data_IF_842001982847
#
_entry.id   IF_842001982847
#
_cell.length_a   1.000
_cell.length_b   1.000
_cell.length_c   1.000
_cell.angle_alpha   90.00
_cell.angle_beta   90.00
_cell.angle_gamma   90.00
#
_symmetry.space_group_name_H-M   'P 1'
#
loop_
_entity.id
_entity.type
_entity.pdbx_description
1 polymer ?
#
# COMPACT_ATOMS: atom_id res chain seq x y z
N UNK A 1 -14.78 45.43 -56.72
CA UNK A 1 -13.85 44.28 -56.41
C UNK A 1 -13.09 44.78 -55.42
N UNK A 2 -13.73 44.29 -53.98
CA UNK A 2 -13.28 44.57 -53.03
C UNK A 2 -14.37 43.57 -51.28
N UNK A 3 -14.43 42.45 -51.88
CA UNK A 3 -15.19 41.40 -51.53
C UNK A 3 -14.28 40.19 -51.06
N UNK A 4 -13.13 39.98 -51.09
CA UNK A 4 -12.60 38.64 -50.75
C UNK A 4 -11.64 38.49 -49.53
N UNK A 5 -11.29 39.72 -48.81
CA UNK A 5 -10.14 39.28 -47.84
C UNK A 5 -10.67 39.07 -46.39
N UNK A 6 -11.60 39.36 -46.37
CA UNK A 6 -12.26 38.81 -44.77
C UNK A 6 -12.95 37.74 -44.67
N UNK A 7 -12.52 36.45 -45.37
CA UNK A 7 -12.98 35.07 -45.29
C UNK A 7 -11.54 34.35 -44.91
N UNK A 8 -10.80 34.85 -44.95
CA UNK A 8 -9.13 34.01 -44.22
C UNK A 8 -8.43 34.29 -43.24
N UNK A 9 -8.94 34.95 -42.24
CA UNK A 9 -8.58 35.72 -40.99
C UNK A 9 -9.77 34.47 -40.08
N UNK A 10 -10.48 34.07 -40.65
CA UNK A 10 -11.98 33.69 -39.55
C UNK A 10 -11.58 32.18 -39.73
N UNK A 11 -11.03 31.65 -40.48
CA UNK A 11 -10.82 30.23 -40.90
C UNK A 11 -9.35 29.98 -39.92
N UNK A 12 -8.53 30.66 -39.61
CA UNK A 12 -7.36 30.36 -38.39
C UNK A 12 -7.63 30.59 -36.83
N UNK A 13 -8.87 31.46 -36.32
CA UNK A 13 -9.02 31.21 -35.25
C UNK A 13 -10.07 30.32 -34.55
N UNK A 14 -10.12 28.85 -35.19
CA UNK A 14 -11.22 28.04 -34.88
C UNK A 14 -10.20 26.65 -34.99
N UNK A 15 -8.88 26.73 -34.88
CA UNK A 15 -8.19 25.97 -34.42
C UNK A 15 -7.29 26.04 -33.31
N UNK A 16 -7.81 26.82 -32.02
CA UNK A 16 -6.60 27.50 -31.15
C UNK A 16 -7.41 26.76 -29.53
N UNK A 17 -8.42 25.94 -29.68
CA UNK A 17 -8.96 25.30 -28.30
C UNK A 17 -9.42 24.44 -28.23
N UNK A 18 -8.80 23.30 -28.71
CA UNK A 18 -9.37 21.82 -27.95
C UNK A 18 -7.83 21.20 -27.70
N UNK A 19 -6.77 21.95 -26.81
CA UNK A 19 -5.99 20.82 -26.15
C UNK A 19 -6.38 20.03 -25.02
N UNK A 20 -7.17 18.70 -25.73
CA UNK A 20 -7.71 17.95 -25.13
C UNK A 20 -6.72 17.56 -23.65
N UNK A 21 -7.15 17.85 -22.50
CA UNK A 21 -6.70 17.63 -21.55
C UNK A 21 -6.80 15.81 -21.01
N UNK A 22 -5.19 15.34 -21.26
CA UNK A 22 -5.61 13.79 -20.84
C UNK A 22 -5.61 13.88 -19.73
N UNK A 23 -6.48 13.26 -19.19
CA UNK A 23 -6.72 12.43 -17.15
C UNK A 23 -6.23 11.39 -17.13
N UNK A 24 -5.55 10.61 -16.52
CA UNK A 24 -5.07 9.70 -16.26
C UNK A 24 -4.13 9.88 -14.66
N UNK A 25 -3.59 8.90 -14.11
CA UNK A 25 -2.78 8.63 -13.25
C UNK A 25 -1.50 9.15 -13.63
N UNK A 26 -0.82 10.34 -12.56
CA UNK A 26 0.46 11.03 -13.34
C UNK A 26 1.55 10.50 -12.72
N UNK A 27 1.27 9.68 -11.18
CA UNK A 27 2.45 9.12 -10.32
C UNK A 27 2.66 8.02 -11.15
N UNK A 28 4.47 8.04 -10.91
CA UNK A 28 5.15 7.04 -11.69
C UNK A 28 5.60 5.72 -10.70
N UNK A 29 4.92 5.62 -9.32
CA UNK A 29 4.56 4.72 -8.23
C UNK A 29 3.44 4.31 -8.14
N UNK A 30 2.36 4.92 -9.33
CA UNK A 30 1.14 3.90 -9.37
C UNK A 30 1.01 3.12 -9.82
N UNK A 31 0.76 1.79 -10.33
CA UNK A 31 0.08 0.70 -11.06
C UNK A 31 -0.42 0.84 -12.30
N UNK A 32 -1.53 2.22 -12.39
CA UNK A 32 -2.25 2.58 -13.21
C UNK A 32 -1.41 3.75 -14.17
N UNK A 33 0.13 4.26 -13.66
CA UNK A 33 0.31 5.01 -14.19
C UNK A 33 0.39 5.43 -15.93
N UNK A 34 0.17 6.00 -16.23
CA UNK A 34 -0.62 6.93 -17.29
C UNK A 34 0.58 8.60 -17.68
N UNK A 35 2.09 7.68 -18.53
CA UNK A 35 3.14 9.18 -18.84
C UNK A 35 2.38 9.60 -20.27
N UNK A 36 1.22 9.60 -20.58
CA UNK A 36 0.66 10.75 -21.46
C UNK A 36 -0.35 11.53 -20.60
N UNK A 37 -0.87 11.24 -19.49
CA UNK A 37 -1.99 12.04 -18.66
C UNK A 37 -1.29 13.30 -18.30
N UNK A 38 -1.46 14.49 -18.35
CA UNK A 38 -1.47 15.56 -18.52
C UNK A 38 -2.06 16.47 -17.11
N UNK A 39 -2.88 15.82 -16.22
CA UNK A 39 -3.27 15.73 -15.09
C UNK A 39 -4.29 14.33 -14.40
N UNK A 40 -3.95 14.67 -13.09
CA UNK A 40 -4.07 13.51 -12.16
C UNK A 40 -5.86 13.28 -12.61
N UNK A 41 -5.97 11.90 -12.18
CA UNK A 41 -7.43 11.85 -12.27
C UNK A 41 -7.90 11.72 -10.47
N UNK A 42 -7.19 11.39 -9.60
CA UNK A 42 -7.23 11.14 -8.68
C UNK A 42 -7.81 10.05 -8.05
N UNK A 43 -7.73 8.77 -9.00
CA UNK A 43 -7.59 7.22 -9.10
C UNK A 43 -6.39 6.36 -9.25
N UNK A 44 -5.25 6.83 -9.09
CA UNK A 44 -3.98 6.33 -9.07
C UNK A 44 -4.09 4.96 -8.19
N UNK A 45 -3.16 3.61 -8.49
CA UNK A 45 -4.01 2.57 -7.41
C UNK A 45 -2.08 2.42 -7.34
N UNK A 46 -1.77 1.58 -6.27
CA UNK A 46 -0.64 1.55 -5.65
C UNK A 46 -0.87 0.48 -4.81
N UNK A 47 0.32 -0.41 -4.93
CA UNK A 47 0.79 -1.88 -4.14
C UNK A 47 1.77 -1.02 -3.24
N UNK A 48 1.21 -1.85 -1.54
CA UNK A 48 2.23 -1.85 -0.36
C UNK A 48 2.12 -2.95 0.10
N UNK A 49 2.88 -3.32 0.86
CA UNK A 49 3.13 -4.58 1.75
C UNK A 49 3.61 -4.08 3.17
N UNK A 50 3.07 -5.30 4.16
CA UNK A 50 3.35 -5.34 5.41
C UNK A 50 4.18 -6.51 5.72
N UNK A 51 5.15 -6.55 6.63
CA UNK A 51 5.61 -7.94 7.11
C UNK A 51 5.65 -7.78 8.74
N UNK A 52 5.01 -8.66 9.56
CA UNK A 52 5.25 -8.61 11.00
C UNK A 52 6.13 -9.87 11.00
N UNK A 53 7.10 -9.55 12.13
CA UNK A 53 8.35 -9.94 12.77
C UNK A 53 8.49 -9.62 14.30
N UNK A 54 9.53 -11.18 14.47
CA UNK A 54 9.76 -10.90 16.06
C UNK A 54 11.13 -11.56 16.17
N UNK A 55 11.42 -11.21 16.87
CA UNK A 55 13.19 -11.81 17.58
C UNK A 55 12.99 -12.81 18.76
N UNK A 56 14.01 -13.11 18.97
CA UNK A 56 14.17 -14.71 20.43
C UNK A 56 13.67 -13.93 21.72
N UNK A 57 14.47 -12.51 21.60
CA UNK A 57 13.82 -11.75 22.69
C UNK A 57 12.35 -11.50 23.00
N UNK A 58 11.21 -11.34 22.59
CA UNK A 58 9.79 -11.18 22.05
C UNK A 58 9.39 -12.62 22.44
N UNK A 59 10.23 -13.51 21.45
CA UNK A 59 9.95 -15.15 22.07
C UNK A 59 9.71 -15.55 22.76
N UNK A 60 11.11 -15.35 23.67
CA UNK A 60 11.19 -15.72 25.23
C UNK A 60 10.11 -15.12 26.21
N UNK A 61 10.20 -13.88 25.96
CA UNK A 61 8.60 -12.62 26.54
C UNK A 61 7.03 -13.28 26.39
N UNK A 62 6.94 -13.83 25.13
CA UNK A 62 5.71 -14.43 24.78
C UNK A 62 5.37 -15.68 25.12
N UNK A 63 6.36 -16.81 25.50
CA UNK A 63 6.66 -17.83 26.03
C UNK A 63 6.24 -17.61 27.50
N UNK A 64 7.03 -16.94 28.32
CA UNK A 64 6.56 -16.61 29.67
C UNK A 64 4.95 -15.95 30.36
N UNK A 65 5.18 -15.51 28.51
CA UNK A 65 3.07 -14.88 29.11
C UNK A 65 2.11 -15.45 28.38
N UNK A 66 2.04 -16.80 29.56
CA UNK A 66 0.96 -18.22 29.34
C UNK A 66 1.46 -19.16 27.87
N UNK A 67 2.59 -19.16 28.07
CA UNK A 67 2.89 -20.30 26.77
C UNK A 67 2.44 -19.94 25.58
N UNK A 68 2.28 -18.80 24.98
CA UNK A 68 1.64 -18.45 23.59
C UNK A 68 2.96 -19.04 22.10
N UNK A 69 2.02 -20.52 21.75
CA UNK A 69 2.22 -21.08 20.98
C UNK A 69 2.36 -20.90 19.62
N UNK A 70 1.65 -19.87 19.03
CA UNK A 70 0.78 -19.20 17.17
C UNK A 70 0.64 -18.23 17.68
N UNK A 71 0.51 -17.13 16.65
CA UNK A 71 -0.18 -15.88 16.42
C UNK A 71 -0.95 -15.68 15.52
N UNK A 72 -2.42 -15.38 15.40
CA UNK A 72 -3.12 -15.01 14.45
C UNK A 72 -3.11 -13.54 14.40
N UNK A 73 -2.73 -13.20 12.82
CA UNK A 73 -2.68 -11.86 12.65
C UNK A 73 -3.48 -11.62 11.29
N UNK A 74 -4.47 -10.36 12.15
CA UNK A 74 -5.56 -9.58 11.31
C UNK A 74 -4.80 -8.07 10.95
N UNK A 75 -4.92 -7.52 9.54
CA UNK A 75 -5.07 -6.36 9.13
C UNK A 75 -6.65 -5.92 8.61
N UNK A 76 -6.45 -4.78 9.18
CA UNK A 76 -8.18 -4.23 8.85
C UNK A 76 -9.56 -5.05 8.77
N UNK A 77 -9.21 -5.75 10.53
CA UNK A 77 -10.38 -7.26 10.45
C UNK A 77 -10.55 -7.90 9.62
N UNK A 78 -9.14 -8.48 9.06
CA UNK A 78 -9.22 -9.37 7.76
C UNK A 78 -7.98 -10.38 8.20
N UNK A 79 -8.53 -11.65 8.68
CA UNK A 79 -7.34 -12.70 8.66
C UNK A 79 -6.56 -12.90 7.49
N UNK A 80 -5.13 -12.38 7.89
CA UNK A 80 -4.01 -12.56 7.18
C UNK A 80 -3.07 -13.73 6.70
N UNK A 81 -2.69 -14.31 8.34
CA UNK A 81 -2.05 -15.35 8.40
C UNK A 81 -2.00 -15.96 9.94
N UNK A 82 -1.98 -17.66 10.06
CA UNK A 82 -1.57 -17.86 11.41
C UNK A 82 -0.37 -18.63 11.36
N UNK A 83 0.53 -18.29 12.09
CA UNK A 83 2.23 -18.96 12.34
C UNK A 83 2.55 -19.58 13.91
N UNK A 84 3.31 -20.32 13.94
CA UNK A 84 3.53 -20.68 14.79
C UNK A 84 4.89 -20.24 15.72
N UNK A 85 5.00 -19.78 17.04
CA UNK A 85 6.30 -18.99 17.29
C UNK A 85 7.39 -20.00 17.07
N UNK A 86 7.80 -20.56 16.01
CA UNK A 86 9.42 -20.87 15.80
C UNK A 86 10.26 -20.91 15.14
N UNK A 87 10.18 -19.42 14.56
CA UNK A 87 11.22 -18.94 13.36
C UNK A 87 11.30 -17.21 13.79
N UNK A 88 12.14 -17.44 15.15
CA UNK A 88 12.47 -15.98 15.61
C UNK A 88 13.40 -15.45 14.78
N UNK A 89 13.63 -13.93 13.85
CA UNK A 89 14.01 -13.43 13.09
C UNK A 89 15.34 -12.06 14.02
N UNK A 90 16.98 -12.63 13.17
CA UNK A 90 17.85 -12.09 14.23
C UNK A 90 17.98 -10.11 13.72
N UNK A 91 16.92 -10.31 12.60
CA UNK A 91 17.40 -8.88 12.06
C UNK A 91 15.82 -8.70 11.20
N UNK A 92 15.69 -7.79 10.44
CA UNK A 92 14.40 -7.28 10.03
C UNK A 92 14.68 -7.97 8.42
N UNK A 93 13.53 -9.02 8.11
CA UNK A 93 13.43 -9.52 7.10
C UNK A 93 13.42 -9.48 6.05
N UNK A 94 13.22 -10.03 4.59
CA UNK A 94 13.11 -9.14 3.14
C UNK A 94 11.50 -10.11 3.14
N UNK A 95 11.03 -8.82 2.70
CA UNK A 95 9.45 -9.19 2.05
C UNK A 95 9.23 -10.41 1.34
N UNK A 96 7.95 -10.97 1.54
CA UNK A 96 7.56 -12.00 0.54
C UNK A 96 8.33 -13.63 0.94
N UNK A 97 8.45 -13.69 2.27
CA UNK A 97 9.49 -14.61 2.84
C UNK A 97 8.23 -15.41 3.21
N UNK A 98 8.31 -16.52 2.99
CA UNK A 98 7.07 -17.90 3.34
C UNK A 98 6.55 -18.20 4.56
N UNK A 99 7.72 -18.07 6.00
CA UNK A 99 7.44 -18.16 6.97
C UNK A 99 7.07 -16.67 8.23
N UNK A 100 6.42 -15.85 7.32
CA UNK A 100 6.66 -14.33 7.63
C UNK A 100 5.36 -13.45 7.55
N UNK A 101 4.01 -13.83 8.40
CA UNK A 101 3.25 -12.84 7.91
C UNK A 101 2.89 -11.92 6.82
N UNK A 102 2.92 -11.78 6.02
CA UNK A 102 3.06 -10.58 5.06
C UNK A 102 1.37 -10.27 4.62
N UNK A 103 0.67 -9.02 4.63
CA UNK A 103 -0.22 -8.32 3.89
C UNK A 103 0.18 -7.78 3.01
N UNK A 104 -0.26 -8.09 1.37
CA UNK A 104 -0.22 -7.01 0.51
C UNK A 104 -1.52 -6.42 0.14
N UNK A 105 -1.89 -5.06 -0.55
CA UNK A 105 -2.79 -4.46 -0.84
C UNK A 105 -2.58 -3.99 -2.11
N UNK A 106 -3.59 -4.06 -3.03
CA UNK A 106 -3.20 -3.27 -4.20
C UNK A 106 -4.08 -2.35 -4.45
N UNK A 107 -4.84 -1.48 -3.21
CA UNK A 107 -5.81 -0.71 -3.22
C UNK A 107 -5.15 0.41 -2.01
N UNK A 108 -4.11 0.90 -2.08
CA UNK A 108 -4.09 2.11 -1.88
C UNK A 108 -4.72 3.11 -2.61
N UNK A 109 -6.20 3.47 -2.72
CA UNK A 109 -6.55 4.45 -3.69
C UNK A 109 -6.56 5.70 -3.64
N UNK A 110 -5.76 6.48 -4.79
CA UNK A 110 -6.00 7.53 -4.15
C UNK A 110 -4.99 8.64 -3.77
N UNK A 111 -4.21 7.91 -2.46
CA UNK A 111 -2.83 8.51 -2.29
C UNK A 111 -2.03 7.08 -2.14
N UNK A 112 -0.57 7.49 -1.95
CA UNK A 112 0.59 6.88 -1.87
C UNK A 112 0.83 6.20 -0.89
N UNK A 113 0.30 6.62 0.12
CA UNK A 113 0.58 5.93 1.81
C UNK A 113 -0.72 6.02 2.35
N UNK A 114 -1.29 4.82 3.45
CA UNK A 114 -2.36 4.38 4.06
C UNK A 114 -2.19 4.47 5.69
N UNK A 115 -2.71 4.90 6.69
CA UNK A 115 -2.99 3.73 8.12
C UNK A 115 -3.39 2.60 8.22
N UNK A 116 -2.87 1.44 8.68
CA UNK A 116 -3.87 0.63 8.84
C UNK A 116 -3.60 -0.12 9.96
N UNK A 117 -4.92 -0.56 10.78
CA UNK A 117 -4.97 -1.64 11.82
C UNK A 117 -4.61 -2.74 12.12
N UNK A 118 -3.90 -2.98 12.46
CA UNK A 118 -3.34 -4.56 12.84
C UNK A 118 -3.86 -4.71 14.28
N UNK A 119 -4.21 -6.24 14.58
CA UNK A 119 -4.36 -7.07 15.60
C UNK A 119 -3.76 -8.15 15.57
N UNK A 120 -3.18 -8.97 16.94
CA UNK A 120 -2.67 -10.07 16.80
C UNK A 120 -3.06 -10.66 17.74
N UNK A 121 -3.52 -12.31 17.73
CA UNK A 121 -3.93 -12.83 18.70
C UNK A 121 -3.44 -13.92 18.71
N UNK A 122 -3.23 -14.83 20.31
CA UNK A 122 -3.06 -16.27 20.24
C UNK A 122 -3.63 -16.89 20.22
N UNK A 123 -3.35 -18.33 20.09
CA UNK A 123 -3.85 -19.74 20.11
C UNK A 123 -5.35 -19.63 20.84
N UNK A 124 -5.39 -18.88 22.11
CA UNK A 124 -6.99 -18.80 23.24
C UNK A 124 -7.75 -17.59 22.43
N UNK A 125 -7.74 -17.04 21.40
CA UNK A 125 -8.36 -15.87 21.06
C UNK A 125 -7.66 -14.49 22.15
N UNK A 126 -6.63 -14.51 22.84
CA UNK A 126 -6.43 -13.11 23.47
C UNK A 126 -5.81 -11.63 22.54
N UNK A 127 -5.96 -11.24 23.08
CA UNK A 127 -5.25 -10.28 22.02
C UNK A 127 -3.92 -9.53 22.46
N UNK A 128 -2.41 -10.32 22.13
CA UNK A 128 -1.41 -9.91 22.41
C UNK A 128 -1.14 -8.35 21.71
N UNK A 129 -0.74 -8.25 20.74
CA UNK A 129 -0.61 -6.79 20.21
C UNK A 129 -1.97 -6.10 19.55
N UNK A 130 -1.41 -4.61 19.24
CA UNK A 130 -3.15 -4.12 18.13
C UNK A 130 -2.14 -2.46 17.81
N UNK A 131 -1.90 -2.30 16.92
CA UNK A 131 -1.24 -0.66 16.88
C UNK A 131 -1.81 -0.28 15.21
N UNK A 132 -1.84 0.49 14.95
CA UNK A 132 -1.64 1.46 13.38
C UNK A 132 -0.40 1.66 12.69
N UNK A 133 0.28 0.73 11.88
CA UNK A 133 1.04 1.30 11.11
C UNK A 133 0.95 1.86 9.19
N UNK A 134 1.80 2.91 9.43
CA UNK A 134 1.67 3.26 8.32
C UNK A 134 1.92 2.65 6.72
N UNK A 135 1.29 1.99 6.16
CA UNK A 135 2.00 1.30 4.49
C UNK A 135 2.14 2.57 3.75
N UNK A 136 2.89 2.29 2.46
CA UNK A 136 4.06 3.39 1.77
C UNK A 136 3.86 2.67 0.21
N UNK A 137 3.32 3.32 -1.00
CA UNK A 137 3.62 2.99 -2.01
C UNK A 137 4.87 2.09 -2.44
N UNK A 138 4.85 0.74 -2.91
CA UNK A 138 6.31 0.57 -3.77
C UNK A 138 7.24 0.29 -2.40
N UNK A 139 6.62 -0.11 -1.39
CA UNK A 139 7.41 -0.24 -0.27
C UNK A 139 6.84 -1.37 0.67
N UNK A 140 7.24 -2.27 1.40
CA UNK A 140 7.00 -3.07 2.51
C UNK A 140 7.59 -2.90 3.37
N UNK A 141 6.59 -2.42 4.72
CA UNK A 141 6.98 -2.02 6.00
C UNK A 141 7.55 -2.71 6.77
N UNK A 142 7.94 -2.98 7.39
CA UNK A 142 8.64 -4.16 8.26
C UNK A 142 7.97 -3.81 9.84
N UNK A 143 7.29 -4.45 11.07
CA UNK A 143 6.36 -4.44 11.93
C UNK A 143 7.33 -5.61 13.00
N UNK A 144 8.45 -5.22 13.83
CA UNK A 144 8.95 -5.84 14.50
C UNK A 144 8.07 -5.48 15.67
N UNK A 145 7.00 -6.78 15.97
CA UNK A 145 6.64 -7.23 17.76
C UNK A 145 6.93 -6.12 18.77
N UNK A 146 6.49 -5.90 19.68
CA UNK A 146 7.35 -5.10 21.24
C UNK A 146 6.79 -5.82 22.46
#
# INVERSE_FOLDING_TARGET
MKKVITSLTILCLAMAITSCKKYGCTDPIANNYDGKARSNNLLCTYEGSLMFWYDEYIRDSLDKKEGVLSLEYYVEDIQIDSLELNNPQEKEPLCGKSEIATYETKNLEGSNQRFVKYKIFDQLDQLIYSDIVEMKAGECVGVRLK
#
